data_IF_538857753075
#
_entry.id   IF_538857753075
#
_cell.length_a   1.000
_cell.length_b   1.000
_cell.length_c   1.000
_cell.angle_alpha   90.00
_cell.angle_beta   90.00
_cell.angle_gamma   90.00
#
_symmetry.space_group_name_H-M   'P 1'
#
loop_
_entity.id
_entity.type
_entity.pdbx_description
1 polymer ?
#
# COMPACT_ATOMS: atom_id res chain seq x y z
N UNK A 1 -25.57 -30.36 -20.32
CA UNK A 1 -25.78 -29.84 -19.17
C UNK A 1 -24.91 -28.51 -19.45
N UNK A 2 -23.49 -28.54 -19.34
CA UNK A 2 -22.21 -27.82 -18.77
C UNK A 2 -22.16 -26.82 -20.50
N UNK A 3 -21.96 -27.20 -21.85
CA UNK A 3 -22.10 -26.36 -22.53
C UNK A 3 -22.98 -25.24 -22.80
N UNK A 4 -24.48 -25.54 -21.80
CA UNK A 4 -25.11 -24.47 -22.19
C UNK A 4 -24.62 -23.29 -21.24
N UNK A 5 -24.59 -23.60 -20.01
CA UNK A 5 -23.83 -22.50 -18.94
C UNK A 5 -22.64 -21.61 -19.38
N UNK A 6 -21.94 -22.45 -20.50
CA UNK A 6 -20.94 -21.70 -20.95
C UNK A 6 -21.19 -20.49 -21.80
N UNK A 7 -21.83 -21.01 -22.27
CA UNK A 7 -22.41 -19.71 -23.00
C UNK A 7 -23.18 -18.39 -22.16
N UNK A 8 -23.07 -18.73 -21.50
CA UNK A 8 -23.96 -17.56 -20.28
C UNK A 8 -22.93 -16.78 -20.02
N UNK A 9 -21.71 -16.88 -20.21
CA UNK A 9 -20.81 -15.88 -19.46
C UNK A 9 -20.47 -15.09 -20.18
N UNK A 10 -20.38 -14.14 -20.02
CA UNK A 10 -19.32 -12.85 -20.81
C UNK A 10 -18.28 -12.97 -21.26
N UNK A 11 -18.05 -12.24 -22.45
CA UNK A 11 -16.56 -12.08 -22.85
C UNK A 11 -15.35 -11.23 -22.13
N UNK A 12 -14.79 -11.25 -22.14
CA UNK A 12 -13.68 -9.79 -21.36
C UNK A 12 -13.74 -8.93 -22.16
N UNK A 13 -14.15 -8.85 -23.18
CA UNK A 13 -14.56 -7.80 -24.15
C UNK A 13 -15.32 -6.83 -24.08
N UNK A 14 -16.91 -7.77 -23.27
CA UNK A 14 -18.14 -7.57 -23.09
C UNK A 14 -17.78 -6.88 -21.95
N UNK A 15 -17.23 -7.08 -20.59
CA UNK A 15 -17.31 -6.62 -19.48
C UNK A 15 -16.30 -5.38 -19.11
N UNK A 16 -15.19 -5.18 -19.98
CA UNK A 16 -14.93 -4.20 -20.24
C UNK A 16 -15.19 -3.04 -20.64
N UNK A 17 -16.36 -3.15 -21.45
CA UNK A 17 -17.16 -2.04 -22.05
C UNK A 17 -18.08 -1.57 -21.52
N UNK A 18 -18.03 -1.86 -19.96
CA UNK A 18 -19.18 -1.75 -18.78
C UNK A 18 -18.10 -1.18 -18.02
N UNK A 19 -16.96 -1.44 -17.95
CA UNK A 19 -16.07 -0.63 -16.69
C UNK A 19 -16.31 0.97 -16.62
N UNK A 20 -16.67 1.40 -15.62
CA UNK A 20 -16.16 2.56 -15.25
C UNK A 20 -15.73 3.70 -15.29
N UNK A 21 -15.67 4.37 -16.06
CA UNK A 21 -14.57 5.50 -16.68
C UNK A 21 -13.79 6.06 -15.58
N UNK A 22 -14.49 6.23 -14.21
CA UNK A 22 -13.74 6.97 -13.18
C UNK A 22 -13.04 5.99 -12.46
N UNK A 23 -12.90 4.64 -13.08
CA UNK A 23 -11.69 3.88 -12.08
C UNK A 23 -10.21 4.34 -12.46
N UNK A 24 -9.45 4.28 -11.01
CA UNK A 24 -8.09 4.84 -11.34
C UNK A 24 -6.99 3.64 -11.23
N UNK A 25 -7.95 2.65 -11.80
CA UNK A 25 -6.91 1.02 -11.28
C UNK A 25 -6.59 0.94 -13.03
N UNK A 26 -5.13 0.61 -13.36
CA UNK A 26 -4.37 0.47 -14.44
C UNK A 26 -4.89 -0.30 -15.41
N UNK A 27 -5.00 -0.56 -16.50
CA UNK A 27 -6.00 -0.76 -17.53
C UNK A 27 -5.31 -2.46 -17.33
N UNK A 28 -4.33 -3.23 -17.10
CA UNK A 28 -3.61 -4.28 -17.18
C UNK A 28 -4.41 -4.69 -15.79
N UNK A 29 -4.27 -4.64 -14.93
CA UNK A 29 -4.95 -4.83 -13.99
C UNK A 29 -6.11 -5.77 -13.96
N UNK A 30 -6.76 -4.32 -14.31
CA UNK A 30 -8.54 -4.65 -14.70
C UNK A 30 -8.81 -5.53 -15.23
N UNK A 31 -7.80 -6.09 -16.41
CA UNK A 31 -8.09 -6.86 -17.40
C UNK A 31 -7.81 -8.37 -16.72
N UNK A 32 -6.89 -8.39 -15.58
CA UNK A 32 -6.09 -9.62 -15.60
C UNK A 32 -7.30 -10.14 -14.13
N UNK A 33 -8.21 -8.96 -13.30
CA UNK A 33 -9.21 -9.75 -12.49
C UNK A 33 -10.81 -9.95 -13.16
N UNK A 34 -11.16 -9.04 -14.57
CA UNK A 34 -11.88 -9.86 -14.92
C UNK A 34 -11.82 -11.58 -15.54
N UNK A 35 -10.42 -11.35 -15.76
CA UNK A 35 -9.86 -13.23 -16.38
C UNK A 35 -10.07 -14.10 -15.33
N UNK A 36 -9.98 -13.33 -14.08
CA UNK A 36 -9.83 -14.22 -12.63
C UNK A 36 -10.97 -14.74 -12.42
N UNK A 37 -12.11 -13.63 -12.41
CA UNK A 37 -13.29 -14.14 -11.64
C UNK A 37 -13.90 -14.49 -12.69
N UNK A 38 -13.78 -14.05 -14.19
CA UNK A 38 -14.12 -15.26 -15.25
C UNK A 38 -13.90 -16.68 -15.34
N UNK A 39 -12.43 -16.88 -14.87
CA UNK A 39 -12.22 -18.51 -14.44
C UNK A 39 -12.95 -19.01 -13.57
N UNK A 40 -13.25 -18.12 -12.53
CA UNK A 40 -14.17 -18.98 -11.22
C UNK A 40 -15.50 -19.48 -11.88
N UNK A 41 -16.17 -18.57 -12.29
CA UNK A 41 -17.05 -18.94 -13.16
C UNK A 41 -17.44 -19.74 -13.90
N UNK A 42 -16.49 -19.79 -14.86
CA UNK A 42 -16.10 -21.05 -15.64
C UNK A 42 -15.72 -22.28 -15.06
N UNK A 43 -15.36 -22.29 -13.99
CA UNK A 43 -15.39 -23.34 -12.88
C UNK A 43 -16.67 -24.02 -12.39
N UNK A 44 -17.19 -23.18 -12.43
CA UNK A 44 -18.74 -23.74 -11.73
C UNK A 44 -19.66 -23.65 -12.74
N UNK A 45 -19.57 -22.93 -14.04
CA UNK A 45 -19.91 -23.99 -14.90
C UNK A 45 -20.02 -24.96 -15.81
N UNK A 46 -18.69 -25.38 -15.52
CA UNK A 46 -18.12 -27.06 -16.41
C UNK A 46 -18.84 -27.63 -14.98
N UNK A 47 -19.02 -27.57 -13.66
CA UNK A 47 -19.75 -27.82 -13.04
C UNK A 47 -21.16 -28.39 -12.72
N UNK A 48 -21.86 -27.66 -13.90
CA UNK A 48 -23.02 -27.86 -13.94
C UNK A 48 -24.10 -26.75 -13.40
N UNK A 49 -23.11 -26.18 -11.84
CA UNK A 49 -23.58 -25.61 -10.70
C UNK A 49 -23.75 -23.62 -10.81
N UNK A 50 -23.63 -23.41 -12.23
CA UNK A 50 -23.89 -21.95 -13.15
C UNK A 50 -25.32 -21.46 -12.43
N UNK A 51 -26.24 -21.08 -11.83
CA UNK A 51 -27.73 -20.87 -11.60
C UNK A 51 -27.74 -19.09 -11.81
N UNK A 52 -26.65 -18.55 -12.58
CA UNK A 52 -26.88 -16.79 -12.54
C UNK A 52 -27.15 -16.50 -13.82
N UNK A 53 -27.25 -14.98 -14.27
CA UNK A 53 -27.48 -14.90 -15.84
C UNK A 53 -26.34 -13.92 -15.78
N UNK A 54 -26.15 -13.92 -17.17
CA UNK A 54 -24.93 -13.27 -18.06
C UNK A 54 -24.84 -11.85 -16.93
N UNK A 55 -25.73 -11.12 -17.09
CA UNK A 55 -25.94 -9.32 -16.35
C UNK A 55 -25.21 -9.74 -14.87
N UNK A 56 -25.69 -10.67 -14.19
CA UNK A 56 -25.54 -10.87 -12.75
C UNK A 56 -23.85 -11.39 -12.45
N UNK A 57 -23.34 -11.64 -13.73
CA UNK A 57 -21.54 -12.29 -13.74
C UNK A 57 -21.33 -11.21 -13.87
N UNK A 58 -21.77 -9.85 -15.26
CA UNK A 58 -20.67 -9.01 -15.24
C UNK A 58 -21.05 -7.54 -14.48
N UNK A 59 -21.85 -7.70 -13.48
CA UNK A 59 -22.63 -6.66 -11.79
C UNK A 59 -21.51 -7.22 -11.49
N UNK A 60 -21.70 -8.43 -10.78
CA UNK A 60 -20.31 -8.91 -9.51
C UNK A 60 -18.75 -8.63 -10.46
N UNK A 61 -18.61 -8.57 -11.49
CA UNK A 61 -17.10 -8.39 -11.49
C UNK A 61 -16.77 -6.87 -11.52
N UNK A 62 -18.21 -5.91 -12.16
CA UNK A 62 -17.88 -4.50 -11.78
C UNK A 62 -17.73 -4.33 -10.08
N UNK A 63 -18.40 -4.35 -9.53
CA UNK A 63 -18.53 -4.50 -8.44
C UNK A 63 -17.30 -4.87 -7.52
N UNK A 64 -16.52 -6.25 -8.10
CA UNK A 64 -15.40 -6.26 -7.41
C UNK A 64 -14.23 -5.11 -8.13
N UNK A 65 -14.54 -4.83 -9.22
CA UNK A 65 -13.19 -3.74 -9.34
C UNK A 65 -13.63 -2.34 -9.02
N UNK A 66 -14.70 -2.09 -8.06
CA UNK A 66 -15.50 -0.69 -8.07
C UNK A 66 -14.64 -1.06 -6.47
N UNK A 67 -14.91 -2.19 -5.40
CA UNK A 67 -14.53 -2.89 -4.54
C UNK A 67 -12.53 -2.29 -4.26
N UNK A 68 -11.91 -2.70 -5.72
CA UNK A 68 -10.60 -3.18 -5.88
C UNK A 68 -10.16 -1.79 -6.13
N UNK A 69 -10.89 -0.49 -6.79
CA UNK A 69 -10.67 0.80 -6.83
C UNK A 69 -10.49 1.39 -5.55
N UNK A 70 -10.71 1.26 -4.85
CA UNK A 70 -11.04 1.79 -2.97
C UNK A 70 -9.41 1.52 -2.60
N UNK A 71 -8.84 2.01 -1.65
CA UNK A 71 -7.88 1.79 -0.82
C UNK A 71 -8.25 0.83 -0.01
N UNK A 72 -6.99 -0.47 0.11
CA UNK A 72 -7.41 -1.06 1.20
C UNK A 72 -6.93 -0.87 2.17
N UNK A 73 -6.14 0.39 2.54
CA UNK A 73 -5.47 1.38 3.58
C UNK A 73 -6.51 2.19 4.17
N UNK A 74 -7.27 2.36 5.22
CA UNK A 74 -8.59 2.57 5.78
C UNK A 74 -8.20 3.42 7.36
N UNK A 75 -8.51 4.76 7.55
CA UNK A 75 -8.64 4.82 8.99
C UNK A 75 -9.84 4.05 9.58
N UNK A 76 -9.36 4.09 10.88
CA UNK A 76 -9.76 3.04 11.64
C UNK A 76 -9.78 4.09 12.94
N UNK A 77 -11.05 3.37 14.19
CA UNK A 77 -11.41 4.13 15.11
C UNK A 77 -10.83 2.78 16.48
N UNK A 78 -10.03 3.33 17.01
CA UNK A 78 -9.30 2.37 18.15
C UNK A 78 -10.00 2.19 19.14
N UNK A 79 -11.33 1.05 19.70
CA UNK A 79 -11.85 0.76 20.70
C UNK A 79 -11.18 -0.16 21.84
N UNK A 80 -9.99 -0.65 21.25
CA UNK A 80 -9.56 -1.71 22.22
C UNK A 80 -8.57 -0.76 23.50
N UNK A 81 -8.56 0.42 23.70
CA UNK A 81 -8.08 0.85 24.81
C UNK A 81 -6.10 0.84 24.19
N UNK A 82 -5.69 0.06 23.80
CA UNK A 82 -4.53 -0.16 23.34
C UNK A 82 -3.95 0.86 22.98
N UNK A 83 -3.00 1.95 23.30
CA UNK A 83 -2.34 3.01 23.17
C UNK A 83 -1.24 2.46 21.50
N UNK A 84 -0.54 1.82 21.85
CA UNK A 84 0.46 1.52 21.11
C UNK A 84 0.33 0.21 20.30
N UNK A 85 -1.27 0.38 20.06
CA UNK A 85 -1.49 -1.06 19.34
C UNK A 85 -0.78 -1.73 17.41
N UNK A 86 0.55 -2.98 17.89
CA UNK A 86 1.04 -2.79 16.49
C UNK A 86 0.49 -3.27 15.32
N UNK A 87 -0.83 -3.89 15.41
CA UNK A 87 -1.83 -4.05 13.66
C UNK A 87 -2.72 -2.89 13.60
N UNK A 88 -2.75 -1.63 14.17
CA UNK A 88 -3.06 -0.47 13.75
C UNK A 88 -1.64 0.40 13.72
N UNK A 89 -0.30 0.05 13.62
CA UNK A 89 0.32 1.02 12.99
C UNK A 89 0.78 1.90 14.28
N UNK A 90 0.74 1.89 15.19
CA UNK A 90 1.66 1.84 17.04
C UNK A 90 0.93 3.49 16.86
N UNK A 91 2.36 4.57 16.96
CA UNK A 91 1.63 5.85 16.92
C UNK A 91 1.40 6.44 16.26
N UNK A 92 -0.11 7.23 16.14
CA UNK A 92 -0.69 7.54 15.05
C UNK A 92 -0.02 9.25 15.15
N UNK A 93 0.53 9.99 14.33
CA UNK A 93 1.33 11.24 13.70
C UNK A 93 0.10 12.37 13.90
N UNK A 94 0.67 13.46 14.71
CA UNK A 94 -0.37 14.75 14.75
C UNK A 94 -0.49 15.24 13.34
N UNK A 95 -1.95 15.63 13.10
CA UNK A 95 -2.36 16.36 12.16
C UNK A 95 -1.79 17.67 11.98
N UNK A 96 -1.16 18.42 12.62
CA UNK A 96 0.14 19.27 12.46
C UNK A 96 1.54 18.99 12.03
N UNK A 97 2.08 18.15 12.27
CA UNK A 97 3.49 17.57 12.00
C UNK A 97 2.80 16.67 10.89
N UNK A 98 2.20 15.88 10.30
CA UNK A 98 1.59 15.90 8.58
C UNK A 98 1.94 17.07 7.52
N UNK A 99 0.88 17.71 8.61
CA UNK A 99 1.13 19.20 7.41
C UNK A 99 2.19 19.48 6.90
N UNK A 100 2.92 19.93 8.27
CA UNK A 100 3.86 20.16 8.05
C UNK A 100 4.96 19.48 7.26
N UNK A 101 5.14 18.61 7.16
CA UNK A 101 6.14 17.23 6.80
C UNK A 101 5.32 17.30 4.62
N UNK A 102 4.28 17.46 5.13
CA UNK A 102 3.79 17.22 3.55
C UNK A 102 4.30 18.41 2.70
N UNK A 103 4.16 20.04 3.07
CA UNK A 103 4.33 21.25 2.51
C UNK A 103 5.97 21.14 2.19
N UNK A 104 6.85 20.68 3.10
CA UNK A 104 8.37 20.70 2.74
C UNK A 104 8.20 19.77 2.06
N UNK A 105 7.28 18.81 1.74
CA UNK A 105 7.56 17.48 0.72
C UNK A 105 7.20 17.75 -0.63
N UNK A 106 6.50 18.94 -1.09
CA UNK A 106 6.18 19.12 -2.34
C UNK A 106 7.49 19.90 -3.46
N UNK A 107 8.75 19.82 -2.59
CA UNK A 107 9.83 20.14 -3.47
C UNK A 107 10.55 19.13 -3.68
N UNK A 108 11.62 20.35 -3.89
CA UNK A 108 12.99 19.29 -3.26
C UNK A 108 13.84 19.48 -1.87
N UNK A 109 14.37 19.02 -0.80
CA UNK A 109 14.66 19.13 0.40
C UNK A 109 16.41 19.12 0.52
N UNK A 110 17.00 19.93 1.25
CA UNK A 110 18.60 19.27 1.49
C UNK A 110 18.57 18.50 2.15
N UNK A 111 18.42 17.09 1.84
CA UNK A 111 18.35 15.72 2.41
C UNK A 111 19.85 15.52 2.81
N UNK A 112 20.38 15.41 1.78
CA UNK A 112 21.77 15.63 1.34
C UNK A 112 22.75 16.34 1.15
N UNK A 113 22.55 18.05 1.37
CA UNK A 113 23.17 19.00 0.86
C UNK A 113 23.37 20.51 1.70
N UNK A 114 24.41 20.44 1.38
CA UNK A 114 24.71 21.17 2.64
C UNK A 114 24.72 22.69 2.01
N UNK A 115 23.95 23.35 2.87
CA UNK A 115 23.81 25.18 2.26
C UNK A 115 24.91 26.24 2.77
N UNK A 116 25.47 25.69 3.60
CA UNK A 116 27.00 26.36 3.63
C UNK A 116 28.07 26.39 2.69
N UNK A 117 28.16 24.77 2.74
CA UNK A 117 28.88 24.81 1.24
C UNK A 117 28.95 24.61 0.13
N UNK A 118 27.81 24.19 -0.07
CA UNK A 118 27.46 24.09 -1.69
C UNK A 118 27.56 22.57 -2.09
N UNK A 119 28.06 22.04 -0.83
CA UNK A 119 28.70 20.59 -1.05
C UNK A 119 27.24 19.22 -1.28
N UNK A 120 27.76 18.09 -1.14
CA UNK A 120 27.00 16.74 -0.43
C UNK A 120 27.11 16.80 0.63
N UNK A 121 25.84 16.41 1.56
CA UNK A 121 25.71 16.55 2.59
C UNK A 121 25.67 15.47 3.58
N UNK A 122 26.07 14.66 5.24
CA UNK A 122 25.32 13.68 5.08
C UNK A 122 24.09 14.22 5.94
N UNK A 123 22.81 13.17 5.64
CA UNK A 123 21.38 13.11 5.73
C UNK A 123 21.47 13.06 7.61
N UNK A 124 22.18 12.06 7.75
CA UNK A 124 22.32 12.09 9.94
C UNK A 124 22.67 13.50 10.63
N UNK A 125 23.30 14.54 10.10
CA UNK A 125 23.92 15.75 10.24
C UNK A 125 22.34 16.42 10.80
N UNK A 126 21.11 16.61 10.29
CA UNK A 126 20.26 17.53 10.41
C UNK A 126 19.56 17.48 11.93
N UNK A 127 19.57 15.83 11.85
CA UNK A 127 19.21 15.06 13.71
C UNK A 127 20.17 15.23 14.97
N UNK A 128 21.27 14.53 14.32
CA UNK A 128 22.35 13.97 15.35
C UNK A 128 22.86 15.05 16.33
N UNK A 129 22.81 16.05 16.04
CA UNK A 129 23.12 17.15 17.44
C UNK A 129 22.06 17.26 18.50
N UNK A 130 20.84 17.47 17.81
CA UNK A 130 19.80 17.04 18.65
C UNK A 130 19.65 16.01 19.64
N UNK A 131 19.92 14.59 18.69
CA UNK A 131 20.10 13.88 19.80
C UNK A 131 20.38 13.46 20.43
N UNK A 132 22.07 13.73 20.22
CA UNK A 132 23.03 13.74 20.90
C UNK A 132 22.90 14.30 22.57
N UNK A 133 22.58 15.40 22.38
CA UNK A 133 21.41 16.13 23.53
C UNK A 133 20.23 15.71 24.06
N UNK A 134 19.86 14.91 23.63
CA UNK A 134 18.52 14.67 24.44
C UNK A 134 18.82 13.35 25.05
N UNK A 135 20.02 12.55 24.48
CA UNK A 135 20.36 11.34 25.03
C UNK A 135 21.85 11.66 25.94
N UNK A 136 22.61 12.55 26.19
CA UNK A 136 23.45 13.07 26.72
C UNK A 136 24.76 12.51 25.87
N UNK A 137 24.59 11.78 25.09
CA UNK A 137 25.62 10.63 24.04
C UNK A 137 26.73 11.62 23.12
N UNK A 138 27.96 11.08 23.16
CA UNK A 138 28.79 11.41 22.30
C UNK A 138 28.75 12.09 20.26
N UNK A 139 27.85 10.82 20.15
CA UNK A 139 27.58 10.64 18.45
C UNK A 139 26.14 9.82 18.99
N UNK A 140 25.45 10.08 17.41
CA UNK A 140 24.17 8.96 17.03
C UNK A 140 23.99 8.94 15.88
N UNK A 141 23.28 7.58 15.85
CA UNK A 141 23.70 7.26 14.36
C UNK A 141 21.29 6.94 14.25
N UNK A 142 20.85 7.47 13.52
CA UNK A 142 19.57 6.65 13.10
C UNK A 142 19.56 5.98 11.58
N UNK A 143 19.02 5.01 12.18
CA UNK A 143 18.36 3.73 11.37
C UNK A 143 16.79 3.40 10.92
N UNK A 144 16.70 2.84 9.95
CA UNK A 144 15.40 2.28 9.80
C UNK A 144 14.51 1.95 11.12
N UNK A 145 14.95 1.27 11.71
CA UNK A 145 14.00 0.64 12.51
C UNK A 145 15.13 -0.18 14.02
N UNK A 146 14.38 -0.39 15.19
CA UNK A 146 15.64 -0.94 15.99
C UNK A 146 15.90 -2.51 15.71
N UNK A 147 14.97 -3.06 15.00
CA UNK A 147 15.42 -4.41 14.34
C UNK A 147 17.06 -4.14 13.30
N UNK A 148 16.46 -3.42 12.66
CA UNK A 148 18.29 -2.94 11.58
C UNK A 148 19.07 -2.46 12.65
N UNK A 149 19.16 -1.82 13.68
CA UNK A 149 20.14 -1.35 14.85
C UNK A 149 20.49 -2.16 15.66
N UNK A 150 20.13 -3.08 16.13
CA UNK A 150 20.43 -4.29 16.46
C UNK A 150 21.46 -5.02 15.57
N UNK A 151 20.75 -5.38 14.44
CA UNK A 151 21.87 -6.18 13.35
C UNK A 151 23.38 -5.10 13.15
N UNK A 152 22.93 -3.65 12.82
CA UNK A 152 23.90 -3.51 12.53
C UNK A 152 25.32 -3.28 14.03
N UNK A 153 24.83 -3.06 15.11
CA UNK A 153 25.62 -3.09 16.00
C UNK A 153 26.40 -4.16 16.37
N UNK A 154 25.85 -5.46 16.59
CA UNK A 154 26.08 -6.96 16.23
C UNK A 154 27.06 -7.15 15.41
N UNK A 155 26.61 -6.90 14.12
CA UNK A 155 27.57 -6.91 12.87
C UNK A 155 28.82 -6.01 12.47
N UNK A 156 28.51 -5.20 13.07
CA UNK A 156 29.65 -4.10 13.30
C UNK A 156 30.71 -4.64 14.41
N UNK A 157 30.28 -4.78 15.60
CA UNK A 157 31.22 -4.50 16.78
C UNK A 157 31.77 -6.24 17.56
N UNK A 158 30.84 -6.81 17.01
CA UNK A 158 31.01 -8.85 17.12
C UNK A 158 31.18 -9.79 15.67
N UNK A 159 31.16 -8.99 14.99
CA UNK A 159 31.66 -9.79 13.44
C UNK A 159 32.63 -10.91 14.22
N UNK A 160 32.05 -12.08 13.97
CA UNK A 160 33.11 -13.33 13.86
C UNK A 160 32.61 -14.81 13.39
#
# INVERSE_FOLDING_TARGET
MSKKQLRQLPSVSEVLLDVNKSIALHDRYIREVIKSELRGYRRTAKAGKLDIKRSAVTAAILDELDSLNQSSIKNIINGTGVVLHTGFGRAPISKKVISTIAKKLEGYINLEFDLSTGKRGDRQNHIAKMLNAICGAESSLIVNNNAAAVLLVLNSLAEG
#
